data_IF_922731330165
#
_entry.id   IF_922731330165
#
_cell.length_a   1.000
_cell.length_b   1.000
_cell.length_c   1.000
_cell.angle_alpha   90.00
_cell.angle_beta   90.00
_cell.angle_gamma   90.00
#
_symmetry.space_group_name_H-M   'P 1'
#
loop_
_entity.id
_entity.type
_entity.pdbx_description
1 polymer ?
#
# COMPACT_ATOMS: atom_id res chain seq x y z
N UNK A 1 -20.74 35.15 -35.20
CA UNK A 1 -21.84 34.58 -34.75
C UNK A 1 -21.84 33.28 -35.43
N UNK A 2 -21.86 31.92 -35.26
CA UNK A 2 -21.48 31.64 -33.59
C UNK A 2 -21.47 30.07 -34.01
N UNK A 3 -20.19 29.49 -33.33
CA UNK A 3 -19.90 27.92 -33.54
C UNK A 3 -20.55 26.85 -32.92
N UNK A 4 -22.56 28.09 -32.37
CA UNK A 4 -22.98 26.80 -31.68
C UNK A 4 -24.07 26.20 -32.31
N UNK A 5 -23.56 26.43 -33.58
CA UNK A 5 -25.17 25.56 -34.27
C UNK A 5 -24.41 24.05 -35.04
N UNK A 6 -23.04 23.36 -34.75
CA UNK A 6 -22.51 22.49 -35.63
C UNK A 6 -23.10 21.28 -33.99
N UNK A 7 -22.45 21.50 -33.18
CA UNK A 7 -23.61 20.54 -31.97
C UNK A 7 -24.88 20.37 -31.90
N UNK A 8 -25.38 21.10 -32.49
CA UNK A 8 -26.81 20.82 -32.88
C UNK A 8 -27.25 19.56 -33.73
N UNK A 9 -26.04 19.94 -34.81
CA UNK A 9 -26.72 18.77 -36.10
C UNK A 9 -26.23 16.94 -35.80
N UNK A 10 -24.71 17.31 -35.05
CA UNK A 10 -24.40 15.97 -34.45
C UNK A 10 -25.22 15.37 -33.58
N UNK A 11 -26.02 16.00 -32.70
CA UNK A 11 -26.99 15.29 -31.82
C UNK A 11 -28.13 14.80 -32.43
N UNK A 12 -28.23 15.06 -33.62
CA UNK A 12 -29.88 14.53 -34.25
C UNK A 12 -29.38 13.40 -35.10
N UNK A 13 -28.32 13.15 -36.13
CA UNK A 13 -28.05 12.42 -36.79
C UNK A 13 -27.23 10.87 -35.73
N UNK A 14 -27.31 10.98 -34.77
CA UNK A 14 -27.14 9.75 -33.79
C UNK A 14 -28.65 9.08 -33.25
N UNK A 15 -28.97 10.24 -32.79
CA UNK A 15 -30.50 9.32 -32.25
C UNK A 15 -31.63 9.02 -33.68
N UNK A 16 -31.24 9.39 -34.79
CA UNK A 16 -32.47 8.82 -35.76
C UNK A 16 -31.62 7.55 -36.34
N UNK A 17 -30.47 7.18 -36.28
CA UNK A 17 -30.06 5.74 -36.71
C UNK A 17 -30.56 4.86 -35.51
N UNK A 18 -30.68 5.32 -34.53
CA UNK A 18 -30.80 4.54 -33.08
C UNK A 18 -32.31 4.15 -33.19
N UNK A 19 -32.98 5.06 -33.81
CA UNK A 19 -35.03 4.24 -33.84
C UNK A 19 -35.34 3.87 -35.35
N UNK A 20 -33.91 3.74 -36.31
CA UNK A 20 -34.23 2.79 -36.89
C UNK A 20 -33.90 1.27 -37.28
N UNK A 21 -32.96 1.29 -36.35
CA UNK A 21 -32.39 0.10 -35.67
C UNK A 21 -33.10 -0.62 -35.10
N UNK A 22 -34.10 0.25 -33.42
CA UNK A 22 -34.13 -0.28 -32.59
C UNK A 22 -35.83 -1.03 -32.67
N UNK A 23 -36.35 -0.94 -34.18
CA UNK A 23 -37.62 -1.31 -34.11
C UNK A 23 -37.57 -3.01 -34.93
N UNK A 24 -36.11 -3.13 -35.25
CA UNK A 24 -35.88 -4.51 -36.05
C UNK A 24 -35.36 -5.88 -35.04
N UNK A 25 -34.29 -5.01 -33.61
CA UNK A 25 -33.70 -5.69 -32.68
C UNK A 25 -34.18 -5.81 -31.32
N UNK A 26 -35.74 -5.06 -31.28
CA UNK A 26 -36.54 -5.03 -29.98
C UNK A 26 -37.13 -6.62 -28.90
N UNK A 27 -36.52 -7.22 -29.12
CA UNK A 27 -36.85 -8.71 -28.74
C UNK A 27 -35.93 -9.10 -28.19
N UNK A 28 -34.85 -9.81 -28.96
CA UNK A 28 -34.14 -10.84 -29.12
C UNK A 28 -32.24 -10.34 -28.65
N UNK A 29 -31.61 -9.34 -28.86
CA UNK A 29 -30.61 -8.84 -29.09
C UNK A 29 -30.21 -8.25 -27.60
N UNK A 30 -31.22 -7.57 -26.65
CA UNK A 30 -30.91 -6.63 -25.81
C UNK A 30 -31.05 -7.53 -24.41
N UNK A 31 -31.44 -9.03 -23.98
CA UNK A 31 -31.33 -9.27 -23.19
C UNK A 31 -29.46 -10.17 -23.17
N UNK A 32 -28.98 -10.19 -24.08
CA UNK A 32 -27.65 -10.89 -24.37
C UNK A 32 -26.84 -9.66 -24.42
N UNK A 33 -26.87 -8.88 -24.84
CA UNK A 33 -25.59 -7.65 -24.65
C UNK A 33 -25.70 -7.39 -23.20
N UNK A 34 -26.76 -7.29 -22.09
CA UNK A 34 -26.94 -7.10 -20.88
C UNK A 34 -26.49 -8.00 -19.73
N UNK A 35 -26.54 -9.54 -20.28
CA UNK A 35 -25.75 -10.33 -19.70
C UNK A 35 -24.55 -9.76 -20.03
N UNK A 36 -23.94 -10.19 -21.36
CA UNK A 36 -22.35 -9.91 -21.90
C UNK A 36 -22.00 -8.11 -20.94
N UNK A 37 -22.54 -7.68 -20.83
CA UNK A 37 -21.87 -6.34 -20.11
C UNK A 37 -21.32 -6.48 -18.75
N UNK A 38 -23.24 -7.41 -18.19
CA UNK A 38 -22.66 -7.36 -16.83
C UNK A 38 -22.39 -8.57 -16.31
N UNK A 39 -21.83 -9.48 -17.12
CA UNK A 39 -20.85 -10.86 -17.19
C UNK A 39 -19.23 -10.21 -16.92
N UNK A 40 -19.26 -9.05 -17.69
CA UNK A 40 -17.37 -8.27 -17.75
C UNK A 40 -17.89 -7.69 -16.75
N UNK A 41 -18.08 -6.49 -16.57
CA UNK A 41 -18.17 -5.86 -15.43
C UNK A 41 -17.82 -6.81 -13.88
N UNK A 42 -18.60 -7.71 -13.88
CA UNK A 42 -18.50 -8.42 -12.53
C UNK A 42 -16.97 -9.67 -12.72
N UNK A 43 -16.26 -9.97 -13.81
CA UNK A 43 -15.26 -10.51 -14.08
C UNK A 43 -14.41 -9.29 -14.09
N UNK A 44 -14.44 -8.18 -14.30
CA UNK A 44 -13.10 -7.21 -13.79
C UNK A 44 -13.15 -6.99 -12.87
N UNK A 45 -13.95 -6.73 -12.10
CA UNK A 45 -14.10 -6.36 -10.00
C UNK A 45 -13.78 -7.25 -9.65
N UNK A 46 -13.86 -8.95 -10.08
CA UNK A 46 -13.65 -10.12 -9.44
C UNK A 46 -11.55 -10.10 -9.82
N UNK A 47 -11.58 -9.87 -11.16
CA UNK A 47 -9.85 -9.76 -11.06
C UNK A 47 -9.41 -8.60 -9.95
N UNK A 48 -9.58 -7.40 -10.27
CA UNK A 48 -9.53 -6.69 -8.92
C UNK A 48 -9.52 -6.85 -7.40
N UNK A 49 -10.41 -7.40 -6.83
CA UNK A 49 -10.61 -8.17 -6.06
C UNK A 49 -9.36 -9.50 -5.60
N UNK A 50 -9.15 -10.07 -6.43
CA UNK A 50 -7.64 -10.97 -6.25
C UNK A 50 -6.26 -10.20 -6.65
N UNK A 51 -6.78 -8.98 -7.16
CA UNK A 51 -5.36 -8.02 -7.31
C UNK A 51 -5.11 -7.74 -5.76
N UNK A 52 -6.09 -6.95 -5.33
CA UNK A 52 -6.23 -6.57 -4.05
C UNK A 52 -5.94 -7.16 -2.66
N UNK A 53 -6.30 -8.79 -2.83
CA UNK A 53 -6.18 -9.67 -2.16
C UNK A 53 -4.64 -10.34 -1.86
N UNK A 54 -4.18 -10.07 -2.93
CA UNK A 54 -2.87 -10.47 -2.77
C UNK A 54 -1.69 -9.12 -2.83
N UNK A 55 -2.13 -7.78 -2.90
CA UNK A 55 -1.61 -6.84 -2.77
C UNK A 55 -1.44 -6.83 -0.93
N UNK A 56 -2.71 -6.61 -0.54
CA UNK A 56 -2.57 -7.10 0.95
C UNK A 56 -1.68 -8.01 1.60
N UNK A 57 -1.64 -9.25 1.50
CA UNK A 57 -0.73 -10.59 1.52
C UNK A 57 0.70 -9.39 1.75
N UNK A 58 1.10 -9.38 0.46
CA UNK A 58 2.26 -8.50 0.14
C UNK A 58 2.86 -7.50 1.20
N UNK A 59 1.71 -6.53 1.60
CA UNK A 59 1.91 -5.69 2.50
C UNK A 59 1.81 -6.05 4.09
N UNK A 60 0.99 -6.89 4.18
CA UNK A 60 1.47 -8.02 5.58
C UNK A 60 2.21 -8.63 6.10
N UNK A 61 3.34 -9.22 4.40
CA UNK A 61 4.68 -9.95 4.79
C UNK A 61 5.51 -8.30 5.03
N UNK A 62 5.35 -7.64 4.21
CA UNK A 62 6.42 -6.74 4.65
C UNK A 62 6.17 -6.02 5.95
N UNK A 63 4.82 -5.65 6.57
CA UNK A 63 4.93 -5.21 7.55
C UNK A 63 5.73 -6.33 8.70
N UNK A 64 5.46 -7.53 8.54
CA UNK A 64 6.17 -8.68 9.70
C UNK A 64 7.18 -8.49 9.02
N UNK A 65 7.91 -8.53 8.42
CA UNK A 65 9.49 -8.53 8.63
C UNK A 65 10.19 -7.11 8.82
N UNK A 66 9.20 -5.56 9.07
CA UNK A 66 9.86 -4.89 9.63
C UNK A 66 9.61 -4.53 10.82
N UNK A 67 8.54 -5.57 11.57
CA UNK A 67 8.48 -5.81 13.03
C UNK A 67 9.10 -6.27 13.49
N UNK A 68 10.35 -7.74 12.96
CA UNK A 68 10.85 -8.11 12.98
C UNK A 68 12.70 -7.62 13.10
N UNK A 69 12.52 -6.92 12.22
CA UNK A 69 14.08 -6.07 12.00
C UNK A 69 13.72 -4.68 13.23
N UNK A 70 12.71 -4.48 13.60
CA UNK A 70 12.17 -3.48 14.40
C UNK A 70 12.90 -4.16 16.13
N UNK A 71 12.48 -5.35 16.41
CA UNK A 71 12.80 -6.48 17.42
C UNK A 71 14.27 -6.16 17.94
N UNK A 72 15.06 -6.74 16.45
CA UNK A 72 16.62 -6.73 16.55
C UNK A 72 16.64 -5.15 16.93
N UNK A 73 16.46 -4.52 16.08
CA UNK A 73 17.01 -3.22 16.77
C UNK A 73 17.01 -3.05 18.45
N UNK A 74 15.66 -3.36 19.04
CA UNK A 74 15.24 -2.61 20.49
C UNK A 74 16.09 -3.38 21.04
N UNK A 75 16.73 -5.27 20.53
CA UNK A 75 17.35 -6.13 21.57
C UNK A 75 18.85 -5.74 21.26
N UNK A 76 19.46 -5.05 19.94
CA UNK A 76 20.60 -4.45 19.80
C UNK A 76 20.74 -3.42 20.79
N UNK A 77 19.98 -2.13 21.14
CA UNK A 77 20.00 -1.22 22.33
C UNK A 77 19.97 -1.41 23.41
N UNK A 78 19.38 -2.18 23.79
CA UNK A 78 19.42 -2.90 25.17
C UNK A 78 20.69 -3.74 25.25
N UNK A 79 21.65 -4.19 24.29
CA UNK A 79 23.04 -4.55 24.37
C UNK A 79 23.73 -2.99 24.85
N UNK A 80 23.62 -2.10 23.66
CA UNK A 80 24.63 -1.54 24.11
C UNK A 80 24.27 -0.86 25.20
N UNK A 81 22.97 -0.71 25.69
CA UNK A 81 22.84 0.32 26.86
C UNK A 81 23.72 -0.65 28.18
N UNK A 82 23.51 -2.04 28.11
CA UNK A 82 24.66 -2.43 28.95
C UNK A 82 26.29 -2.36 28.83
N UNK A 83 26.47 -2.18 27.61
CA UNK A 83 27.63 -1.77 27.31
C UNK A 83 27.95 -0.69 27.41
N UNK A 84 27.34 0.38 27.42
CA UNK A 84 27.56 1.97 27.85
C UNK A 84 27.69 1.61 29.57
N UNK A 85 26.71 1.17 30.42
CA UNK A 85 26.54 0.91 31.75
C UNK A 85 27.94 0.28 32.11
N UNK A 86 28.53 -0.51 31.99
CA UNK A 86 29.80 -1.62 32.29
C UNK A 86 30.95 -0.36 31.80
N UNK A 87 31.10 0.46 30.44
CA UNK A 87 32.21 1.39 30.30
C UNK A 87 32.17 2.62 31.57
N UNK A 88 31.37 2.75 31.61
CA UNK A 88 31.05 3.78 32.30
C UNK A 88 31.43 3.68 34.06
N UNK A 89 31.14 2.71 34.50
CA UNK A 89 31.63 1.94 36.01
C UNK A 89 33.00 1.46 35.79
N UNK A 90 33.68 0.85 34.48
CA UNK A 90 35.06 1.15 34.52
C UNK A 90 36.01 2.21 34.42
N UNK A 91 35.18 3.68 33.89
CA UNK A 91 36.14 4.72 33.67
C UNK A 91 35.42 5.50 35.30
N UNK A 92 34.30 5.14 35.81
CA UNK A 92 34.33 5.36 37.07
C UNK A 92 35.44 5.12 38.55
N UNK A 93 35.99 3.54 38.12
CA UNK A 93 36.82 3.47 39.04
C UNK A 93 38.66 3.80 38.72
N UNK A 94 38.51 4.83 37.90
CA UNK A 94 39.49 5.17 36.86
C UNK A 94 39.68 6.62 37.19
N UNK A 95 38.88 7.15 38.17
CA UNK A 95 39.03 8.81 38.05
C UNK A 95 39.63 9.11 39.24
N UNK A 96 40.85 9.33 38.80
CA UNK A 96 42.43 9.90 39.49
C UNK A 96 43.46 9.16 39.80
N UNK A 97 43.46 7.61 38.65
CA UNK A 97 44.14 6.96 38.75
C UNK A 97 44.17 6.32 37.02
N UNK A 98 45.56 5.95 36.72
CA UNK A 98 45.53 5.39 35.51
C UNK A 98 44.67 4.00 36.02
N UNK A 99 44.04 3.35 34.56
CA UNK A 99 43.46 2.11 34.75
C UNK A 99 44.67 1.48 34.93
N UNK A 100 44.92 0.22 36.13
CA UNK A 100 45.70 -0.93 36.30
C UNK A 100 45.48 -1.43 34.93
N UNK A 101 46.61 -2.53 34.40
CA UNK A 101 46.55 -3.32 33.02
C UNK A 101 45.40 -4.16 32.43
N UNK A 102 45.22 -4.84 33.71
CA UNK A 102 44.23 -5.62 33.37
C UNK A 102 42.66 -5.30 33.11
N UNK A 103 42.58 -4.24 33.90
CA UNK A 103 40.95 -3.24 33.77
C UNK A 103 40.97 -2.40 32.31
N UNK A 104 42.44 -2.08 31.74
CA UNK A 104 42.52 -1.37 30.41
C UNK A 104 42.14 -2.36 29.49
N UNK A 105 43.02 -3.37 29.37
CA UNK A 105 42.41 -4.73 28.33
C UNK A 105 40.79 -4.79 28.48
N UNK A 106 40.40 -4.97 29.39
CA UNK A 106 38.69 -5.29 29.71
C UNK A 106 38.04 -3.73 29.23
N UNK A 107 38.48 -3.02 29.35
CA UNK A 107 37.50 -1.70 28.86
C UNK A 107 37.90 -1.40 27.29
N UNK A 108 39.39 -1.75 26.66
CA UNK A 108 38.98 -1.59 25.63
C UNK A 108 38.50 -2.91 24.51
N UNK A 109 38.32 -4.37 25.13
CA UNK A 109 37.46 -5.29 24.63
C UNK A 109 36.32 -4.60 24.63
N UNK A 110 35.78 -4.46 25.56
CA UNK A 110 34.40 -3.65 25.50
C UNK A 110 34.18 -2.92 24.91
N UNK A 111 34.97 -1.72 24.39
CA UNK A 111 34.87 -0.48 23.77
C UNK A 111 34.86 -0.92 22.42
N UNK A 112 35.66 -2.06 22.11
CA UNK A 112 35.76 -2.86 20.84
C UNK A 112 34.45 -3.24 20.64
N UNK A 113 34.13 -3.76 21.25
CA UNK A 113 32.47 -4.41 21.00
C UNK A 113 31.44 -3.76 20.85
N UNK A 114 31.22 -2.77 22.12
CA UNK A 114 30.05 -1.37 21.79
C UNK A 114 30.32 -0.94 20.06
N UNK A 115 31.45 -0.73 20.02
CA UNK A 115 31.51 -0.20 18.59
C UNK A 115 31.13 -0.91 17.60
N UNK A 116 31.22 -2.52 17.50
CA UNK A 116 30.72 -3.20 16.63
C UNK A 116 29.32 -3.72 16.67
N UNK A 117 28.35 -3.20 17.92
CA UNK A 117 27.50 -3.20 18.03
C UNK A 117 26.66 -2.03 17.37
N UNK A 118 26.71 -1.03 17.47
CA UNK A 118 26.60 0.51 16.85
C UNK A 118 27.06 0.31 15.15
N UNK A 119 27.63 -0.21 14.47
CA UNK A 119 27.84 -0.27 13.22
C UNK A 119 26.93 -1.92 13.12
N UNK A 120 26.56 -2.59 13.35
CA UNK A 120 25.26 -3.40 13.26
C UNK A 120 24.69 -3.04 13.70
N UNK A 121 23.78 -2.25 14.35
CA UNK A 121 22.20 -1.33 14.68
C UNK A 121 22.60 -0.02 13.46
N UNK A 122 23.43 0.71 13.30
CA UNK A 122 23.46 1.70 12.00
C UNK A 122 23.02 0.60 10.42
N UNK A 123 23.36 -0.54 10.48
CA UNK A 123 23.05 -1.66 9.16
C UNK A 123 21.83 -1.84 9.44
N UNK A 124 21.11 -2.44 10.89
CA UNK A 124 19.67 -2.50 10.63
C UNK A 124 18.79 -1.17 10.83
N UNK A 125 19.22 -0.34 11.33
CA UNK A 125 18.30 1.07 11.17
C UNK A 125 18.42 1.15 9.59
N UNK A 126 19.31 1.20 8.71
CA UNK A 126 19.23 1.76 7.75
C UNK A 126 18.06 0.08 6.61
N UNK A 127 18.47 -0.84 6.72
CA UNK A 127 17.56 -1.44 6.28
C UNK A 127 15.94 -1.47 7.16
N UNK A 128 15.77 -1.06 7.96
CA UNK A 128 14.24 -1.18 8.91
C UNK A 128 13.48 0.47 7.80
N UNK A 129 14.21 1.45 7.12
CA UNK A 129 14.06 2.28 6.55
C UNK A 129 13.69 2.36 5.15
N UNK A 130 14.52 1.30 4.30
CA UNK A 130 14.36 0.94 3.43
C UNK A 130 13.15 0.04 3.32
N UNK A 131 12.87 -0.65 4.13
CA UNK A 131 11.60 -1.61 4.67
C UNK A 131 9.88 -0.54 4.58
N UNK A 132 10.42 0.58 5.09
CA UNK A 132 9.12 1.49 5.89
C UNK A 132 9.05 1.93 4.44
N UNK A 133 9.94 2.77 3.24
CA UNK A 133 9.64 3.06 2.03
C UNK A 133 8.86 2.06 1.09
N UNK A 134 9.01 0.78 1.34
CA UNK A 134 8.63 -0.37 0.61
C UNK A 134 6.91 -0.14 1.29
N UNK A 135 7.17 -0.36 2.09
CA UNK A 135 5.52 -0.35 3.14
C UNK A 135 4.42 0.53 2.82
N UNK A 136 5.04 1.61 2.46
CA UNK A 136 4.55 3.23 2.10
C UNK A 136 4.03 2.65 0.38
N UNK A 137 5.35 2.50 -0.30
CA UNK A 137 4.91 1.93 -1.47
C UNK A 137 3.55 1.12 -1.74
N UNK A 138 3.63 0.51 -0.89
CA UNK A 138 2.88 -0.64 -1.10
C UNK A 138 1.41 -0.42 -0.96
N UNK A 139 1.21 0.50 0.52
CA UNK A 139 0.00 1.11 0.33
C UNK A 139 -0.53 1.76 -0.59
N UNK A 140 0.51 2.85 -1.36
CA UNK A 140 -0.19 3.98 -2.21
C UNK A 140 -0.36 2.86 -3.65
N UNK A 141 -0.26 2.14 -3.87
CA UNK A 141 -0.40 1.04 -4.57
C UNK A 141 -1.81 0.45 -4.53
N UNK A 142 -2.03 -0.44 -3.38
CA UNK A 142 -3.39 -0.74 -2.82
C UNK A 142 -4.09 0.16 -2.55
N UNK A 143 -3.90 1.76 -2.41
CA UNK A 143 -4.89 2.61 -2.56
C UNK A 143 -5.56 2.92 -3.42
N UNK A 144 -4.87 3.15 -4.57
CA UNK A 144 -5.33 3.31 -6.16
C UNK A 144 -5.91 1.76 -6.70
N UNK A 145 -5.86 0.92 -6.57
CA UNK A 145 -6.40 0.01 -6.64
C UNK A 145 -7.82 -0.21 -6.27
N UNK A 146 -7.94 0.08 -4.57
CA UNK A 146 -9.18 0.02 -4.55
C UNK A 146 -9.92 1.56 -4.79
N UNK A 147 -8.94 2.60 -5.16
CA UNK A 147 -9.96 3.64 -5.97
C UNK A 147 -10.62 2.87 -7.34
N UNK A 148 -9.73 2.46 -8.08
CA UNK A 148 -9.76 1.95 -9.23
C UNK A 148 -10.91 1.08 -9.29
N UNK A 149 -11.40 -0.09 -8.45
CA UNK A 149 -11.89 -0.99 -7.95
C UNK A 149 -13.68 -0.24 -7.84
N UNK A 150 -13.67 0.58 -6.92
CA UNK A 150 -14.76 1.73 -6.60
C UNK A 150 -15.05 2.48 -7.73
N UNK A 151 -14.31 2.96 -8.22
CA UNK A 151 -14.87 3.55 -9.84
C UNK A 151 -15.57 2.73 -10.58
N UNK A 152 -15.09 1.49 -10.81
CA UNK A 152 -15.48 0.61 -11.66
C UNK A 152 -17.01 -0.04 -11.17
N UNK A 153 -17.20 -0.56 -9.95
CA UNK A 153 -18.17 -0.85 -9.30
C UNK A 153 -19.46 0.35 -9.00
N UNK A 154 -18.71 1.89 -8.98
CA UNK A 154 -19.33 2.90 -9.06
C UNK A 154 -20.53 3.44 -10.60
N UNK A 155 -19.33 3.18 -11.13
CA UNK A 155 -19.70 2.76 -12.92
C UNK A 155 -20.87 1.79 -13.40
N UNK A 156 -20.61 0.94 -12.87
CA UNK A 156 -21.49 -0.25 -13.27
C UNK A 156 -22.83 -0.01 -12.42
N UNK A 157 -23.28 0.76 -11.95
CA UNK A 157 -24.31 1.33 -11.67
C UNK A 157 -24.93 2.89 -12.02
N UNK A 158 -25.48 2.60 -13.16
CA UNK A 158 -26.19 2.88 -13.62
C UNK A 158 -27.47 3.34 -14.59
N UNK A 159 -28.94 3.79 -14.44
CA UNK A 159 -29.20 4.98 -13.70
C UNK A 159 -30.13 4.25 -12.52
N UNK A 160 -30.80 5.71 -11.70
CA UNK A 160 -31.67 5.25 -10.80
C UNK A 160 -33.08 5.35 -11.36
N UNK A 161 -33.75 5.25 -12.64
CA UNK A 161 -34.43 5.33 -12.90
C UNK A 161 -35.74 3.67 -12.83
N UNK A 162 -35.67 3.05 -11.83
CA UNK A 162 -36.88 2.15 -11.19
C UNK A 162 -37.03 2.65 -9.82
N UNK A 163 -37.50 3.86 -9.68
CA UNK A 163 -38.68 4.70 -9.04
C UNK A 163 -39.27 3.65 -9.81
N UNK A 164 -39.76 2.51 -8.59
CA UNK A 164 -41.53 2.09 -8.80
C UNK A 164 -42.24 2.89 -7.83
N UNK A 165 -42.81 4.38 -8.49
CA UNK A 165 -44.09 5.17 -8.26
C UNK A 165 -44.63 3.72 -7.46
N UNK A 166 -45.22 4.14 -6.29
CA UNK A 166 -46.79 3.15 -6.00
C UNK A 166 -47.62 3.99 -6.57
N UNK A 167 -48.12 3.37 -7.24
CA UNK A 167 -49.60 3.93 -8.04
C UNK A 167 -50.47 3.59 -6.34
N UNK A 168 -51.71 4.76 -6.05
CA UNK A 168 -52.64 4.66 -5.35
C UNK A 168 -53.18 3.57 -4.55
#
# INVERSE_FOLDING_TARGET
MTEDDSAKLRGFGVTLVLCAIGSCFGTQCWPEIHKVVYRSDYAEIAALDQQLSAKQQNYNNALAKAQETKKIIEATDAQLDKCDIELKELVSHAKGNRLPEPQFSRWSALREQCLKLVETREGWVGSYEAQAKTIEGLRLEFNSLVTNRNAKAGASRLPSSFLIVPSH
#
